data_IF_288825462043
#
_entry.id   IF_288825462043
#
_cell.length_a   1.000
_cell.length_b   1.000
_cell.length_c   1.000
_cell.angle_alpha   90.00
_cell.angle_beta   90.00
_cell.angle_gamma   90.00
#
_symmetry.space_group_name_H-M   'P 1'
#
loop_
_entity.id
_entity.type
_entity.pdbx_description
1 polymer ?
#
# COMPACT_ATOMS: atom_id res chain seq x y z
N UNK A 1 17.42 1.28 20.70
CA UNK A 1 17.18 -0.24 20.94
C UNK A 1 17.06 -0.49 18.92
N UNK A 2 18.32 -0.92 18.52
CA UNK A 2 18.11 -1.84 16.88
C UNK A 2 17.01 -3.06 17.12
N UNK A 3 16.11 -2.96 16.03
CA UNK A 3 15.30 -4.22 15.82
C UNK A 3 15.98 -5.51 15.61
N UNK A 4 16.03 -6.67 15.60
CA UNK A 4 16.71 -7.45 15.64
C UNK A 4 16.64 -8.06 13.64
N UNK A 5 17.86 -8.55 13.28
CA UNK A 5 17.76 -8.49 12.06
C UNK A 5 16.66 -9.52 11.37
N UNK A 6 16.31 -11.04 12.12
CA UNK A 6 14.97 -11.28 11.87
C UNK A 6 13.70 -11.19 11.99
N UNK A 7 13.55 -9.59 12.88
CA UNK A 7 12.10 -9.43 13.08
C UNK A 7 11.94 -8.09 11.83
N UNK A 8 13.00 -7.70 11.60
CA UNK A 8 13.43 -6.62 10.29
C UNK A 8 13.07 -7.38 9.06
N UNK A 9 13.71 -8.29 9.06
CA UNK A 9 13.26 -9.28 7.62
C UNK A 9 11.76 -9.64 7.92
N UNK A 10 11.09 -9.62 8.85
CA UNK A 10 9.66 -10.35 9.02
C UNK A 10 8.77 -9.15 8.89
N UNK A 11 8.98 -8.29 9.21
CA UNK A 11 8.51 -6.76 8.92
C UNK A 11 7.89 -6.64 7.52
N UNK A 12 9.35 -6.09 7.04
CA UNK A 12 9.10 -6.12 5.24
C UNK A 12 8.53 -7.19 4.60
N UNK A 13 8.72 -8.48 4.90
CA UNK A 13 7.70 -9.48 4.12
C UNK A 13 6.51 -9.35 4.55
N UNK A 14 6.38 -9.17 5.83
CA UNK A 14 4.66 -8.81 6.24
C UNK A 14 4.19 -7.50 5.44
N UNK A 15 4.56 -6.50 5.57
CA UNK A 15 3.96 -5.21 3.88
C UNK A 15 4.05 -5.85 3.26
N UNK A 16 4.69 -6.50 2.24
CA UNK A 16 4.40 -6.84 1.01
C UNK A 16 3.42 -8.29 0.77
N UNK A 17 3.44 -9.04 1.63
CA UNK A 17 1.97 -9.31 1.61
C UNK A 17 0.74 -9.40 2.11
N UNK A 18 0.96 -8.65 3.12
CA UNK A 18 -0.57 -7.65 2.87
C UNK A 18 -0.79 -7.00 2.01
N UNK A 19 0.23 -5.79 1.17
CA UNK A 19 -0.53 -5.24 0.25
C UNK A 19 -0.73 -6.16 -1.20
N UNK A 20 -0.24 -7.06 -1.32
CA UNK A 20 -0.65 -8.12 -2.31
C UNK A 20 -2.13 -8.59 -1.65
N UNK A 21 -2.36 -8.77 -0.58
CA UNK A 21 -3.57 -9.25 -0.47
C UNK A 21 -4.99 -8.20 -0.25
N UNK A 22 -4.16 -6.98 0.02
CA UNK A 22 -5.48 -5.55 -0.15
C UNK A 22 -5.51 -5.90 -2.05
N UNK A 23 -4.20 -5.91 -2.70
CA UNK A 23 -4.50 -5.77 -4.63
C UNK A 23 -5.47 -7.01 -4.62
N UNK A 24 -5.13 -7.81 -4.19
CA UNK A 24 -5.89 -9.08 -4.69
C UNK A 24 -7.61 -8.91 -4.09
N UNK A 25 -7.57 -8.53 -2.77
CA UNK A 25 -9.13 -8.32 -2.36
C UNK A 25 -10.12 -7.13 -3.26
N UNK A 26 -9.02 -5.61 -3.23
CA UNK A 26 -9.44 -4.99 -4.04
C UNK A 26 -10.05 -5.48 -5.40
N UNK A 27 -9.06 -6.49 -6.26
CA UNK A 27 -9.57 -6.90 -7.66
C UNK A 27 -10.85 -7.86 -7.48
N UNK A 28 -11.05 -8.62 -6.53
CA UNK A 28 -12.62 -9.21 -6.18
C UNK A 28 -13.49 -8.44 -5.93
N UNK A 29 -13.44 -7.55 -5.07
CA UNK A 29 -14.87 -7.01 -4.82
C UNK A 29 -15.16 -5.79 -5.70
N UNK A 30 -14.26 -5.17 -6.68
CA UNK A 30 -14.22 -4.49 -7.46
C UNK A 30 -14.54 -5.22 -9.44
N UNK A 31 -14.60 -6.04 -9.18
CA UNK A 31 -14.73 -7.59 -10.09
C UNK A 31 -16.75 -7.83 -10.32
N UNK A 32 -17.11 -7.92 -8.33
CA UNK A 32 -18.38 -8.06 -8.39
C UNK A 32 -19.39 -6.71 -8.81
N UNK A 33 -20.06 -7.07 -10.08
CA UNK A 33 -20.91 -6.48 -10.36
C UNK A 33 -22.23 -5.90 -9.79
N UNK A 34 -22.48 -6.80 -8.46
CA UNK A 34 -23.88 -6.32 -7.07
C UNK A 34 -22.93 -5.47 -6.72
N UNK A 35 -21.74 -4.89 -6.18
CA UNK A 35 -20.67 -3.55 -5.61
C UNK A 35 -20.31 -2.73 -6.59
N UNK A 36 -20.12 -2.83 -7.28
CA UNK A 36 -19.67 -2.37 -8.36
C UNK A 36 -20.59 -2.29 -10.38
N UNK A 37 -21.11 -1.68 -10.23
CA UNK A 37 -21.87 -1.59 -11.31
C UNK A 37 -20.61 -1.51 -12.37
N UNK A 38 -21.30 -2.45 -13.92
CA UNK A 38 -20.40 -2.38 -14.46
C UNK A 38 -20.13 -1.33 -15.37
N UNK A 39 -21.29 -0.26 -16.04
CA UNK A 39 -21.14 0.81 -16.34
C UNK A 39 -20.16 2.07 -16.04
N UNK A 40 -19.54 1.47 -14.80
CA UNK A 40 -18.94 2.76 -13.95
C UNK A 40 -17.37 2.61 -13.91
N UNK A 41 -17.20 1.25 -14.34
CA UNK A 41 -15.57 0.47 -14.88
C UNK A 41 -14.90 1.77 -15.00
N UNK A 42 -15.01 2.43 -16.07
CA UNK A 42 -14.10 3.30 -16.26
C UNK A 42 -13.67 4.80 -15.59
N UNK A 43 -15.04 5.02 -14.96
CA UNK A 43 -15.08 6.48 -14.22
C UNK A 43 -14.62 6.59 -12.85
N UNK A 44 -14.33 5.03 -12.18
CA UNK A 44 -14.11 4.82 -10.64
C UNK A 44 -13.66 3.66 -10.73
N UNK A 45 -14.11 2.34 -11.20
CA UNK A 45 -13.63 1.02 -11.13
C UNK A 45 -12.43 0.63 -11.29
N UNK A 46 -11.87 1.20 -12.05
CA UNK A 46 -10.62 0.99 -13.15
C UNK A 46 -9.29 2.00 -12.18
N UNK A 47 -10.07 3.11 -11.30
CA UNK A 47 -9.15 3.66 -10.68
C UNK A 47 -8.88 3.38 -9.55
N UNK A 48 -9.34 2.68 -8.79
CA UNK A 48 -9.79 1.73 -7.53
C UNK A 48 -8.55 0.89 -8.13
N UNK A 49 -8.43 -0.41 -8.54
CA UNK A 49 -7.76 -0.88 -9.02
C UNK A 49 -6.36 -0.71 -9.39
N UNK A 50 -6.24 0.26 -10.24
CA UNK A 50 -5.01 0.95 -10.08
C UNK A 50 -4.75 0.98 -9.02
N UNK A 51 -4.82 2.11 -8.11
CA UNK A 51 -4.29 2.71 -7.17
C UNK A 51 -4.48 1.15 -6.29
N UNK A 52 -4.79 0.43 -6.08
CA UNK A 52 -4.10 -0.83 -5.27
C UNK A 52 -2.83 -1.62 -5.53
N UNK A 53 -3.17 -1.48 -7.25
CA UNK A 53 -1.64 -2.30 -7.68
C UNK A 53 -0.71 -1.44 -7.53
N UNK A 54 -0.92 0.28 -7.49
CA UNK A 54 0.06 0.98 -7.23
C UNK A 54 0.98 0.93 -6.07
N UNK A 55 0.10 0.71 -4.83
CA UNK A 55 0.29 0.72 -3.62
C UNK A 55 1.60 -0.69 -3.60
N UNK A 56 1.39 -1.43 -3.93
CA UNK A 56 1.87 -3.26 -4.00
C UNK A 56 3.38 -2.81 -5.18
N UNK A 57 2.96 -1.95 -6.09
CA UNK A 57 4.45 -1.71 -7.00
C UNK A 57 5.04 -0.94 -5.98
N UNK A 58 5.12 0.30 -5.42
CA UNK A 58 5.66 1.10 -4.92
C UNK A 58 6.36 0.91 -4.07
N UNK A 59 5.65 -0.44 -2.56
CA UNK A 59 6.47 -0.67 -2.05
C UNK A 59 7.54 -2.15 -2.66
N UNK A 60 7.54 -2.93 -3.32
CA UNK A 60 8.33 -3.80 -3.96
C UNK A 60 9.44 -2.65 -4.98
N UNK A 61 9.52 -1.76 -5.43
CA UNK A 61 9.91 -0.64 -5.41
C UNK A 61 11.02 -0.11 -4.71
N UNK A 62 10.53 0.30 -3.28
CA UNK A 62 10.88 0.70 -2.11
C UNK A 62 12.04 -0.45 -1.55
N UNK A 63 11.78 -1.71 -1.78
CA UNK A 63 12.18 -3.03 -1.09
C UNK A 63 13.34 -3.46 -1.93
N UNK A 64 12.97 -2.82 -3.41
CA UNK A 64 14.39 -3.31 -4.20
C UNK A 64 15.39 -2.17 -4.73
N UNK A 65 14.94 -1.29 -3.85
CA UNK A 65 16.33 -0.23 -3.81
C UNK A 65 17.34 -0.55 -2.33
N UNK A 66 18.67 -0.93 -2.63
CA UNK A 66 19.31 -1.79 -1.53
C UNK A 66 19.96 -0.46 -1.07
N UNK A 67 20.15 0.14 0.16
CA UNK A 67 21.02 1.44 0.99
C UNK A 67 22.28 0.55 1.47
N UNK A 68 23.34 0.60 0.68
CA UNK A 68 24.32 0.18 1.30
C UNK A 68 25.32 0.90 2.01
N UNK A 69 25.20 1.23 3.50
CA UNK A 69 26.04 2.21 4.53
C UNK A 69 27.60 2.71 3.81
N UNK A 70 28.10 1.59 3.05
CA UNK A 70 29.72 1.76 2.44
C UNK A 70 29.78 2.68 1.45
N UNK A 71 28.97 2.92 0.94
CA UNK A 71 28.71 3.44 -0.51
C UNK A 71 28.55 4.62 -0.85
N UNK A 72 29.03 5.46 -1.19
CA UNK A 72 29.37 6.68 -1.77
C UNK A 72 27.83 7.15 -2.59
N UNK A 73 27.30 6.47 -2.55
CA UNK A 73 25.91 6.52 -3.48
C UNK A 73 24.24 5.95 -2.07
N UNK A 74 24.93 6.52 -1.13
CA UNK A 74 24.13 6.00 0.19
C UNK A 74 22.91 6.95 0.37
N UNK A 75 23.56 7.88 0.38
CA UNK A 75 22.63 9.66 0.87
C UNK A 75 21.30 8.89 -0.57
N UNK A 76 21.74 9.19 -1.91
CA UNK A 76 20.94 9.04 -3.17
C UNK A 76 19.88 7.63 -3.29
N UNK A 77 20.46 6.75 -2.69
CA UNK A 77 19.91 5.25 -2.32
C UNK A 77 18.55 5.60 -1.44
N UNK A 78 19.16 6.28 -0.50
CA UNK A 78 17.98 6.19 1.06
C UNK A 78 16.79 6.99 0.29
N UNK A 79 16.97 8.66 0.11
CA UNK A 79 16.44 8.99 -1.13
C UNK A 79 15.35 8.34 -1.79
N UNK A 80 15.61 7.77 -2.32
CA UNK A 80 15.09 6.83 -3.29
C UNK A 80 13.80 5.93 -3.09
N UNK A 81 14.52 5.51 -1.66
CA UNK A 81 13.71 4.26 -1.43
C UNK A 81 12.70 4.92 -0.37
N UNK A 82 13.22 5.98 0.13
CA UNK A 82 12.39 7.10 1.09
C UNK A 82 11.15 7.17 0.27
N UNK A 83 11.48 7.88 -1.07
CA UNK A 83 10.63 8.82 -1.76
C UNK A 83 9.44 7.57 -2.48
N UNK A 84 9.56 6.08 -2.80
CA UNK A 84 8.69 5.00 -2.74
C UNK A 84 8.06 4.93 -1.58
N UNK A 85 8.43 4.96 -0.70
CA UNK A 85 7.83 4.55 0.66
C UNK A 85 6.60 5.84 0.45
N UNK A 86 6.99 7.05 1.18
CA UNK A 86 6.32 7.99 0.77
C UNK A 86 4.70 7.64 -0.20
N UNK A 87 5.17 7.32 -1.07
CA UNK A 87 4.50 7.77 -2.37
C UNK A 87 3.48 6.19 -2.81
N UNK A 88 3.56 5.45 -1.42
CA UNK A 88 3.15 4.34 -1.36
C UNK A 88 2.09 4.74 -0.27
N UNK A 89 2.65 5.33 1.02
CA UNK A 89 1.90 6.18 1.86
C UNK A 89 0.46 7.23 1.16
N UNK A 90 0.83 7.83 -0.21
CA UNK A 90 0.12 8.93 -0.10
C UNK A 90 -0.81 7.67 -0.97
N UNK A 91 -0.77 6.55 -1.58
CA UNK A 91 -1.61 6.11 -2.12
C UNK A 91 -3.08 5.58 -1.37
N UNK A 92 -2.12 4.85 -0.09
CA UNK A 92 -3.02 4.31 0.47
C UNK A 92 -4.07 5.73 1.08
N UNK A 93 -4.15 6.54 0.92
CA UNK A 93 -5.10 8.01 1.34
C UNK A 93 -5.70 8.17 0.31
N UNK A 94 -5.62 7.99 -1.34
CA UNK A 94 -6.10 8.17 -2.37
C UNK A 94 -7.00 6.65 -3.22
N UNK A 95 -6.56 5.77 -2.13
CA UNK A 95 -7.29 4.28 -2.15
C UNK A 95 -8.66 4.61 -1.53
N UNK A 96 -8.39 5.25 0.00
CA UNK A 96 -9.29 5.54 1.00
C UNK A 96 -10.60 6.51 0.62
N UNK A 97 -10.06 7.35 -0.14
CA UNK A 97 -10.98 8.69 -0.64
C UNK A 97 -11.71 8.19 -1.59
N UNK A 98 -11.11 7.31 -2.86
CA UNK A 98 -11.91 6.54 -3.58
C UNK A 98 -12.77 5.60 -3.65
N UNK A 99 -12.54 4.84 -1.97
CA UNK A 99 -13.39 3.79 -1.99
C UNK A 99 -14.51 4.20 -0.96
N UNK A 100 -14.51 5.50 -0.14
CA UNK A 100 -15.97 6.25 0.25
C UNK A 100 -16.65 6.76 -1.10
N UNK A 101 -16.30 7.34 -2.15
CA UNK A 101 -16.83 7.30 -2.61
C UNK A 101 -17.54 6.39 -3.82
N UNK A 102 -17.27 5.42 -3.84
CA UNK A 102 -17.68 4.45 -4.57
C UNK A 102 -18.73 3.60 -3.08
N UNK A 103 -18.35 3.96 -1.85
CA UNK A 103 -19.10 3.36 -0.84
C UNK A 103 -20.95 4.27 -0.80
N UNK A 104 -20.26 5.83 -1.51
CA UNK A 104 -21.06 6.76 -0.93
C UNK A 104 -22.45 6.77 -2.25
N UNK A 105 -21.88 6.20 -3.91
CA UNK A 105 -21.96 6.02 -5.28
C UNK A 105 -22.90 4.84 -5.19
N UNK A 106 -22.56 3.89 -4.66
CA UNK A 106 -22.82 2.54 -5.23
C UNK A 106 -23.81 1.92 -4.21
N UNK A 107 -23.66 2.24 -3.06
CA UNK A 107 -24.19 1.25 -1.34
C UNK A 107 -23.70 0.40 -1.12
N UNK A 108 -22.30 0.47 -1.35
CA UNK A 108 -21.92 -1.20 -0.87
C UNK A 108 -22.13 -1.28 0.47
N UNK A 109 -22.17 -2.69 0.79
CA UNK A 109 -22.69 -2.97 2.18
C UNK A 109 -21.90 -2.65 3.02
N UNK A 110 -21.66 -2.38 4.13
CA UNK A 110 -21.38 -1.89 5.13
C UNK A 110 -19.97 -2.65 5.86
N UNK A 111 -20.39 -3.96 5.83
CA UNK A 111 -19.34 -5.21 6.37
C UNK A 111 -18.39 -5.05 5.59
N UNK A 112 -18.41 -5.35 4.38
CA UNK A 112 -18.12 -5.13 3.17
C UNK A 112 -17.02 -3.95 2.91
N UNK A 113 -17.15 -2.56 3.13
CA UNK A 113 -16.62 -1.97 3.64
C UNK A 113 -15.81 -1.59 4.79
N UNK A 114 -16.06 -1.91 5.55
CA UNK A 114 -15.24 -2.17 6.68
C UNK A 114 -14.12 -3.42 7.21
N UNK A 115 -14.35 -4.40 5.83
CA UNK A 115 -13.44 -5.35 5.94
C UNK A 115 -12.29 -4.88 5.06
N UNK A 116 -12.81 -4.12 3.72
CA UNK A 116 -11.61 -4.11 2.68
C UNK A 116 -11.36 -2.73 3.40
N UNK A 117 -11.76 -1.96 4.24
CA UNK A 117 -11.34 -0.72 4.53
C UNK A 117 -10.07 -0.94 5.69
N UNK A 118 -10.74 -1.73 6.51
CA UNK A 118 -9.62 -2.73 7.46
C UNK A 118 -7.68 -3.09 7.22
N UNK A 119 -8.18 -3.57 5.61
CA UNK A 119 -7.17 -4.45 4.87
C UNK A 119 -6.46 -2.64 4.42
N UNK A 120 -6.47 -1.87 4.02
CA UNK A 120 -5.88 -0.58 3.72
C UNK A 120 -5.13 -0.21 5.30
N UNK A 121 -6.15 -0.02 6.01
CA UNK A 121 -5.81 1.08 7.44
C UNK A 121 -4.29 0.20 7.39
N UNK A 122 -4.35 -1.23 8.14
CA UNK A 122 -3.43 -2.33 8.21
C UNK A 122 -2.47 -2.47 7.26
N UNK A 123 -1.93 -2.05 6.09
CA UNK A 123 -1.05 -1.40 4.96
C UNK A 123 -0.52 -0.56 5.59
N UNK A 124 -1.53 0.55 5.49
CA UNK A 124 -0.56 1.93 5.89
C UNK A 124 -0.32 2.28 6.87
N UNK A 125 -0.44 0.95 8.31
CA UNK A 125 0.30 1.35 9.57
C UNK A 125 1.75 0.23 9.44
N UNK A 126 1.46 -0.90 8.65
CA UNK A 126 2.89 -1.47 8.26
C UNK A 126 3.79 -0.67 7.02
N UNK A 127 3.49 0.31 6.43
CA UNK A 127 4.21 1.09 5.71
C UNK A 127 4.74 1.97 6.76
N UNK A 128 3.77 2.71 7.66
CA UNK A 128 4.60 3.76 8.25
C UNK A 128 5.63 3.10 8.96
N UNK A 129 5.50 1.84 9.67
CA UNK A 129 6.40 1.09 10.82
C UNK A 129 7.32 1.23 9.73
N UNK A 130 7.75 0.70 8.74
CA UNK A 130 8.79 -0.03 7.86
C UNK A 130 9.31 1.45 7.55
N UNK A 131 8.37 2.22 7.09
CA UNK A 131 9.21 3.80 6.64
C UNK A 131 10.11 4.26 7.76
N UNK A 132 9.62 4.06 9.49
CA UNK A 132 10.26 4.71 10.33
C UNK A 132 11.26 4.43 10.88
N UNK A 133 11.35 2.49 10.22
CA UNK A 133 12.56 2.22 10.54
C UNK A 133 13.26 2.37 10.08
N UNK A 134 13.28 2.55 8.45
CA UNK A 134 14.36 3.07 7.39
C UNK A 134 14.98 4.15 8.10
N UNK A 135 14.32 5.38 8.49
CA UNK A 135 14.67 6.63 8.56
C UNK A 135 15.50 6.50 10.04
N UNK A 136 14.83 5.84 10.89
CA UNK A 136 16.33 5.45 12.07
C UNK A 136 17.24 4.87 11.33
N UNK A 137 17.54 3.69 11.02
CA UNK A 137 18.88 3.24 10.26
C UNK A 137 19.23 3.54 9.21
N UNK A 138 19.22 4.85 8.58
CA UNK A 138 19.56 5.11 7.02
C UNK A 138 19.90 6.39 6.99
N UNK A 139 19.27 7.46 8.15
CA UNK A 139 19.42 8.62 8.04
C UNK A 139 20.40 9.40 8.74
#
# INVERSE_FOLDING_TARGET
MSVPKSKRGTSKLEVITKANELTTHTIHICSNESCFPKRYRWCITAKIVDAAVEISRLINMANSVYVNPESEHRKADWELRRGYQVQAVAQTYSLLTMMDIAYRTFGIEGSKMDYWTGLVINVQNLLRNWKRSDENRYK
#
